data_IF_061278763758
#
_entry.id   IF_061278763758
#
_cell.length_a   1.000
_cell.length_b   1.000
_cell.length_c   1.000
_cell.angle_alpha   90.00
_cell.angle_beta   90.00
_cell.angle_gamma   90.00
#
_symmetry.space_group_name_H-M   'P 1'
#
loop_
_entity.id
_entity.type
_entity.pdbx_description
1 polymer ?
#
# COMPACT_ATOMS: atom_id res chain seq x y z
N UNK A 1 60.69 6.20 7.93
CA UNK A 1 60.28 7.03 7.03
C UNK A 1 59.13 5.52 6.93
N UNK A 2 58.11 5.49 7.93
CA UNK A 2 57.26 5.98 7.31
C UNK A 2 56.59 6.11 6.20
N UNK A 3 55.16 5.15 6.04
CA UNK A 3 54.14 5.30 6.55
C UNK A 3 53.01 4.59 6.74
N UNK A 4 52.15 4.31 7.83
CA UNK A 4 51.39 3.30 8.35
C UNK A 4 50.33 4.54 7.87
N UNK A 5 49.47 3.58 6.81
CA UNK A 5 47.68 4.12 6.43
C UNK A 5 46.65 3.52 6.97
N UNK A 6 46.54 3.85 8.31
CA UNK A 6 45.19 4.13 9.21
C UNK A 6 44.15 4.98 8.73
N UNK A 7 42.79 5.14 8.96
CA UNK A 7 41.78 5.31 9.07
C UNK A 7 41.22 5.33 7.41
N UNK A 8 39.81 4.60 7.17
CA UNK A 8 38.83 5.45 8.00
C UNK A 8 37.66 4.69 8.12
N UNK A 9 36.87 4.51 9.67
CA UNK A 9 35.73 3.58 10.04
C UNK A 9 34.38 3.48 9.10
N UNK A 10 33.09 2.95 8.78
CA UNK A 10 31.88 3.75 9.07
C UNK A 10 31.73 4.32 10.30
N UNK A 11 30.97 5.61 10.01
CA UNK A 11 29.96 6.12 10.77
C UNK A 11 29.17 5.73 11.08
N UNK A 12 29.20 4.46 11.93
CA UNK A 12 27.70 4.40 12.94
C UNK A 12 26.98 5.79 13.91
N UNK A 13 25.94 5.77 13.59
CA UNK A 13 24.84 6.79 14.63
C UNK A 13 25.54 8.52 14.62
N UNK A 14 25.10 9.20 13.74
CA UNK A 14 25.17 10.33 13.56
C UNK A 14 23.25 10.40 14.56
N UNK A 15 23.32 11.02 15.99
CA UNK A 15 21.98 11.17 16.54
C UNK A 15 22.25 12.35 15.70
N UNK A 16 20.86 12.56 15.03
CA UNK A 16 20.46 13.69 14.15
C UNK A 16 19.93 14.89 15.51
N UNK A 17 20.78 16.26 15.32
CA UNK A 17 20.51 16.90 16.85
C UNK A 17 18.77 17.45 16.67
N UNK A 18 18.69 18.33 17.54
CA UNK A 18 17.57 18.85 17.36
C UNK A 18 16.62 19.16 16.09
N UNK A 19 15.47 19.00 15.68
CA UNK A 19 15.03 20.22 15.08
C UNK A 19 14.22 20.83 15.10
N UNK A 20 13.90 22.62 14.98
CA UNK A 20 13.32 23.30 14.99
C UNK A 20 12.25 23.77 14.20
N UNK A 21 10.81 23.27 15.32
CA UNK A 21 9.57 23.47 14.35
C UNK A 21 9.24 24.64 13.90
N UNK A 22 9.06 25.10 12.62
CA UNK A 22 8.65 26.00 11.33
C UNK A 22 7.61 26.66 11.61
N UNK A 23 7.02 26.12 12.37
CA UNK A 23 5.26 26.82 12.54
C UNK A 23 5.78 27.35 14.03
N UNK A 24 5.62 26.79 14.98
CA UNK A 24 6.19 27.42 16.87
C UNK A 24 7.54 27.64 17.05
N UNK A 25 8.67 27.46 16.70
CA UNK A 25 10.11 27.98 16.72
C UNK A 25 10.30 26.84 18.10
N UNK A 26 9.61 25.83 18.41
CA UNK A 26 9.73 24.99 19.24
C UNK A 26 11.34 23.80 18.89
N UNK A 27 11.93 23.45 19.67
CA UNK A 27 12.87 22.36 19.16
C UNK A 27 12.40 20.75 20.15
N UNK A 28 12.74 20.03 19.44
CA UNK A 28 12.27 18.72 19.52
C UNK A 28 13.12 17.36 18.95
N UNK A 29 13.50 16.46 19.29
CA UNK A 29 14.20 15.43 19.01
C UNK A 29 13.06 14.21 17.68
N UNK A 30 13.44 14.21 16.79
CA UNK A 30 12.73 13.93 15.56
C UNK A 30 13.90 12.11 15.58
N UNK A 31 12.91 11.29 15.09
CA UNK A 31 13.51 10.20 15.03
C UNK A 31 13.94 10.18 13.21
N UNK A 32 15.45 9.81 13.29
CA UNK A 32 15.86 9.75 12.11
C UNK A 32 15.10 8.98 11.04
N UNK A 33 15.03 8.87 10.00
CA UNK A 33 14.16 7.97 8.87
C UNK A 33 15.03 8.00 7.40
N UNK A 34 15.34 6.99 6.97
CA UNK A 34 15.83 6.18 6.29
C UNK A 34 15.21 5.23 5.59
N UNK A 35 14.52 5.45 4.65
CA UNK A 35 13.55 3.96 3.97
C UNK A 35 13.99 2.94 3.49
N UNK A 36 14.57 1.21 3.90
CA UNK A 36 14.93 0.74 2.97
C UNK A 36 13.74 0.33 1.50
N UNK A 37 14.34 -0.08 0.60
CA UNK A 37 13.45 -0.68 -0.21
C UNK A 37 12.40 -1.50 0.31
N UNK A 38 11.31 -1.75 -0.08
CA UNK A 38 10.32 -2.44 0.37
C UNK A 38 10.45 -3.97 -0.29
N UNK A 39 10.00 -5.44 0.48
CA UNK A 39 10.30 -6.74 0.16
C UNK A 39 9.01 -7.37 -0.49
N UNK A 40 7.78 -6.75 -0.35
CA UNK A 40 7.20 -7.34 -0.98
C UNK A 40 5.98 -6.47 -1.58
N UNK A 41 5.27 -6.87 -2.45
CA UNK A 41 4.45 -6.37 -3.66
C UNK A 41 3.30 -5.59 -2.79
N UNK A 42 3.50 -4.00 -3.05
CA UNK A 42 2.77 -3.10 -2.58
C UNK A 42 0.98 -3.44 -2.70
N UNK A 43 0.16 -3.30 -2.05
CA UNK A 43 -1.36 -3.38 -2.31
C UNK A 43 -1.84 -2.21 -3.54
N UNK A 44 -3.23 -2.64 -3.76
CA UNK A 44 -3.91 -1.52 -4.63
C UNK A 44 -3.66 -0.42 -4.88
N UNK A 45 -4.07 0.31 -3.66
CA UNK A 45 -3.94 1.83 -2.54
C UNK A 45 -2.60 2.28 -2.82
N UNK A 46 -1.37 1.26 -2.96
CA UNK A 46 -0.13 1.72 -2.65
C UNK A 46 0.25 1.55 -1.53
N UNK A 47 -0.32 0.66 -0.86
CA UNK A 47 0.48 0.51 0.42
C UNK A 47 1.24 -0.20 0.77
N UNK A 48 2.70 0.18 1.20
CA UNK A 48 3.99 -0.69 0.97
C UNK A 48 3.58 -1.85 1.79
N UNK A 49 4.01 -2.92 1.43
CA UNK A 49 4.66 -4.37 2.06
C UNK A 49 5.86 -3.97 3.08
N UNK A 50 5.78 -5.29 4.34
CA UNK A 50 7.37 -5.54 5.11
C UNK A 50 8.41 -4.89 4.28
N UNK A 51 9.72 -4.93 4.75
CA UNK A 51 9.95 -4.02 6.09
C UNK A 51 9.04 -2.47 6.52
N UNK A 52 9.22 -1.73 4.60
CA UNK A 52 8.66 -0.67 4.65
C UNK A 52 7.39 0.02 5.50
N UNK A 53 6.24 -0.83 5.50
CA UNK A 53 5.21 -0.54 6.29
C UNK A 53 5.30 -0.29 7.71
N UNK A 54 6.20 -1.59 8.08
CA UNK A 54 6.38 -1.24 10.05
C UNK A 54 7.21 -0.02 10.05
N UNK A 55 7.40 0.58 9.40
CA UNK A 55 8.72 2.16 9.70
C UNK A 55 7.60 3.27 9.35
N UNK A 56 6.06 3.33 9.25
CA UNK A 56 5.15 4.45 9.00
C UNK A 56 5.34 5.11 10.35
N UNK A 57 5.53 4.77 11.62
CA UNK A 57 5.57 5.81 12.53
C UNK A 57 6.76 6.93 12.53
N UNK A 58 7.66 6.70 11.32
CA UNK A 58 8.85 7.14 11.21
C UNK A 58 8.89 8.17 9.99
N UNK A 59 7.63 8.10 9.09
CA UNK A 59 7.35 8.77 7.95
C UNK A 59 7.12 10.34 8.09
N UNK A 60 6.60 10.28 9.39
CA UNK A 60 6.37 12.12 9.29
C UNK A 60 7.04 12.48 10.80
N UNK A 61 7.55 13.46 11.34
CA UNK A 61 7.99 14.23 11.91
C UNK A 61 6.69 14.98 12.70
N UNK A 62 6.56 15.04 13.88
CA UNK A 62 5.59 16.34 15.12
C UNK A 62 6.17 16.74 15.68
N UNK A 63 5.83 18.40 15.97
CA UNK A 63 6.32 18.95 16.75
C UNK A 63 5.29 18.51 18.12
N UNK A 64 6.09 17.99 19.39
CA UNK A 64 5.82 18.29 20.31
C UNK A 64 4.93 19.50 21.05
N UNK A 65 5.00 20.54 20.40
CA UNK A 65 4.61 21.77 21.23
C UNK A 65 3.50 21.84 20.70
N UNK A 66 3.09 22.19 19.13
CA UNK A 66 2.31 22.43 18.21
C UNK A 66 1.34 21.52 17.89
N UNK A 67 1.87 20.14 18.00
CA UNK A 67 1.45 19.02 17.09
C UNK A 67 1.52 18.90 15.50
N UNK A 68 1.84 20.37 15.12
CA UNK A 68 2.38 20.21 13.66
C UNK A 68 3.06 18.97 12.99
N UNK A 69 2.21 18.25 12.01
CA UNK A 69 3.26 17.20 12.05
C UNK A 69 3.42 17.23 10.21
N UNK A 70 4.15 16.54 9.80
CA UNK A 70 5.04 17.10 8.52
C UNK A 70 6.40 15.73 8.17
N UNK A 71 6.24 15.83 6.95
CA UNK A 71 7.57 14.82 6.62
C UNK A 71 9.05 15.03 7.22
N UNK A 72 9.14 16.79 7.35
CA UNK A 72 10.32 17.59 7.95
C UNK A 72 9.72 18.41 8.39
N UNK A 73 9.14 19.09 10.07
CA UNK A 73 9.10 20.07 10.87
C UNK A 73 9.38 21.12 10.39
N UNK A 74 10.88 21.34 10.20
CA UNK A 74 11.90 22.44 10.05
C UNK A 74 11.20 22.90 9.04
N UNK A 75 10.47 22.64 7.75
CA UNK A 75 9.97 23.59 6.65
C UNK A 75 8.39 22.85 6.95
N UNK A 76 7.78 24.49 6.37
CA UNK A 76 6.21 23.98 6.70
C UNK A 76 6.00 25.70 5.72
N UNK A 77 4.75 25.19 5.10
CA UNK A 77 4.00 26.52 4.50
C UNK A 77 3.69 27.29 4.75
N UNK A 78 3.92 28.78 4.26
CA UNK A 78 3.39 30.19 5.27
C UNK A 78 2.54 30.13 5.92
N UNK A 79 0.93 29.41 5.34
CA UNK A 79 0.55 29.13 5.91
C UNK A 79 0.04 28.34 7.02
N UNK A 80 0.92 27.12 7.22
CA UNK A 80 0.59 26.18 8.39
C UNK A 80 0.34 26.60 9.26
N UNK A 81 1.10 28.22 10.07
CA UNK A 81 0.58 28.57 11.14
C UNK A 81 -0.82 28.44 11.41
N UNK A 82 -1.42 29.46 10.50
CA UNK A 82 -3.04 29.67 10.41
C UNK A 82 -3.98 28.94 10.67
N UNK A 83 -3.18 27.11 9.89
CA UNK A 83 -3.78 26.23 9.67
C UNK A 83 -3.65 24.86 11.31
N UNK A 84 -2.75 24.91 11.90
CA UNK A 84 -2.06 24.73 13.09
C UNK A 84 -3.18 25.37 14.05
N UNK A 85 -3.10 27.05 13.99
CA UNK A 85 -4.06 27.86 15.04
C UNK A 85 -5.42 27.42 14.90
N UNK A 86 -5.95 26.83 13.59
CA UNK A 86 -7.56 27.11 13.71
C UNK A 86 -8.23 26.08 14.31
N UNK A 87 -9.67 26.31 14.48
CA UNK A 87 -10.27 24.87 15.31
C UNK A 87 -10.41 23.54 15.12
N UNK A 88 -10.62 23.32 14.26
CA UNK A 88 -10.73 22.04 13.50
C UNK A 88 -9.31 21.24 13.58
N UNK A 89 -8.11 21.95 13.92
CA UNK A 89 -7.06 21.34 13.72
C UNK A 89 -6.98 20.92 15.35
N UNK A 90 -6.87 22.30 16.71
CA UNK A 90 -7.07 21.21 17.50
C UNK A 90 -7.84 20.51 17.98
N UNK A 91 -9.64 20.35 17.41
CA UNK A 91 -10.23 19.25 17.85
C UNK A 91 -9.55 18.25 17.52
N UNK A 92 -9.27 18.25 15.93
CA UNK A 92 -8.33 16.70 15.55
C UNK A 92 -7.06 16.10 16.34
N UNK A 93 -6.08 17.19 16.95
CA UNK A 93 -4.85 17.05 18.10
C UNK A 93 -5.72 16.29 19.23
N UNK A 94 -6.86 17.05 19.83
CA UNK A 94 -7.33 16.45 21.37
C UNK A 94 -8.45 14.90 21.10
N UNK A 95 -8.41 15.22 19.89
CA UNK A 95 -9.70 13.48 19.53
C UNK A 95 -8.67 12.38 20.33
N UNK A 96 -9.41 11.77 21.10
CA UNK A 96 -8.90 10.46 21.57
C UNK A 96 -9.14 8.97 21.46
N UNK A 97 -10.54 8.97 20.36
CA UNK A 97 -10.51 7.94 20.06
C UNK A 97 -9.94 7.74 19.06
N UNK A 98 -9.04 8.72 17.84
CA UNK A 98 -8.50 7.90 16.81
C UNK A 98 -6.81 7.34 17.24
N UNK A 99 -6.37 6.39 16.74
CA UNK A 99 -5.23 6.28 16.95
C UNK A 99 -3.88 7.36 17.02
N UNK A 100 -3.07 7.19 17.54
CA UNK A 100 -1.94 8.61 17.96
C UNK A 100 -1.45 8.64 16.40
N UNK A 101 -1.14 7.56 16.02
CA UNK A 101 -0.11 7.50 14.44
C UNK A 101 -1.34 8.29 13.02
N UNK A 102 -2.43 7.79 13.21
CA UNK A 102 -3.41 8.18 12.24
C UNK A 102 -3.41 9.55 12.22
N UNK A 103 -3.83 9.89 13.71
CA UNK A 103 -3.89 11.42 14.09
C UNK A 103 -3.02 12.36 13.29
N UNK A 104 -1.63 11.77 13.56
CA UNK A 104 -0.04 12.53 13.07
C UNK A 104 -0.60 12.60 11.49
N UNK A 105 -0.88 11.58 10.58
CA UNK A 105 -1.09 11.91 9.63
C UNK A 105 -2.77 12.75 8.86
N UNK A 106 -3.51 12.72 9.96
CA UNK A 106 -5.11 13.31 9.62
C UNK A 106 -4.26 15.13 9.77
N UNK A 107 -3.04 15.30 11.22
CA UNK A 107 -3.15 16.34 10.90
C UNK A 107 -1.96 16.90 9.72
N UNK A 108 -1.31 16.41 9.66
CA UNK A 108 -0.73 16.58 8.02
C UNK A 108 -1.64 16.89 7.11
N UNK A 109 -2.42 15.93 6.70
CA UNK A 109 -3.31 16.09 5.71
C UNK A 109 -4.37 17.55 6.08
N UNK A 110 -4.70 17.98 7.35
CA UNK A 110 -5.50 19.38 7.43
C UNK A 110 -4.77 20.58 6.79
N UNK A 111 -2.96 20.64 7.54
CA UNK A 111 -2.77 21.36 6.93
C UNK A 111 -1.87 21.15 5.35
N UNK A 112 -2.44 20.70 4.73
CA UNK A 112 -1.60 20.02 2.72
C UNK A 112 -3.11 20.45 2.63
N UNK A 113 -4.66 20.26 2.90
CA UNK A 113 -6.23 20.88 2.14
C UNK A 113 -5.83 22.64 2.96
N UNK A 114 -5.99 22.89 3.96
CA UNK A 114 -6.00 24.37 4.24
C UNK A 114 -5.06 24.94 3.67
N UNK A 115 -3.51 24.43 2.68
CA UNK A 115 -2.79 24.92 1.92
C UNK A 115 -2.63 25.15 1.12
N UNK A 116 -4.08 24.08 0.28
CA UNK A 116 -4.26 23.54 -1.28
C UNK A 116 -3.77 22.87 -1.70
N UNK A 117 -3.28 21.80 -0.81
CA UNK A 117 -2.28 20.72 -1.24
C UNK A 117 -3.37 19.45 -1.61
N UNK A 118 -4.18 19.63 -2.26
CA UNK A 118 -5.33 18.21 -1.89
C UNK A 118 -4.82 17.13 -2.00
N UNK A 119 -4.26 16.66 -3.10
CA UNK A 119 -3.48 15.33 -3.15
C UNK A 119 -2.79 14.81 -2.24
N UNK A 120 -1.76 15.79 -2.10
CA UNK A 120 -0.72 15.49 -0.84
C UNK A 120 -1.56 15.03 0.30
N UNK A 121 -3.07 16.13 0.30
CA UNK A 121 -3.89 15.60 2.05
C UNK A 121 -4.04 14.87 1.34
N UNK A 122 -4.87 13.86 0.39
CA UNK A 122 -5.83 12.71 -0.07
C UNK A 122 -4.54 11.54 1.05
N UNK A 123 -3.38 11.91 -0.06
CA UNK A 123 -2.34 10.71 0.60
C UNK A 123 -2.10 10.79 2.36
N UNK A 124 -1.81 11.51 2.71
CA UNK A 124 -1.48 11.78 4.07
C UNK A 124 -2.97 11.04 4.77
N UNK A 125 -3.96 11.78 4.42
CA UNK A 125 -5.61 10.98 4.86
C UNK A 125 -5.53 9.30 4.39
N UNK A 126 -5.36 8.66 3.26
CA UNK A 126 -5.09 7.70 3.15
C UNK A 126 -4.02 6.69 3.68
N UNK A 127 -3.16 7.19 4.23
CA UNK A 127 -1.68 6.39 5.24
C UNK A 127 -2.74 6.66 7.00
N UNK A 128 -3.20 7.29 6.94
CA UNK A 128 -4.32 7.14 8.38
C UNK A 128 -5.28 6.04 7.91
N UNK A 129 -5.76 5.61 7.04
CA UNK A 129 -6.76 4.56 6.66
C UNK A 129 -5.75 3.13 6.86
N UNK A 130 -4.18 3.32 6.56
CA UNK A 130 -3.31 2.02 6.75
C UNK A 130 -3.14 1.86 8.21
N UNK A 131 -3.23 2.80 8.71
CA UNK A 131 -2.89 2.78 10.21
C UNK A 131 -4.10 2.28 11.10
N UNK A 132 -5.38 2.57 10.41
CA UNK A 132 -6.85 1.90 10.81
C UNK A 132 -6.96 0.93 10.76
N UNK A 133 -6.48 -0.05 9.58
CA UNK A 133 -6.48 -1.41 9.34
C UNK A 133 -5.49 -2.32 10.11
N UNK A 134 -4.14 -1.39 10.10
CA UNK A 134 -3.09 -1.91 11.17
C UNK A 134 -3.84 -2.52 12.72
N UNK A 135 -4.67 -1.25 13.22
CA UNK A 135 -5.03 -1.38 14.48
C UNK A 135 -6.41 -2.31 14.12
N UNK A 136 -6.85 -3.02 13.24
CA UNK A 136 -8.06 -3.36 12.84
C UNK A 136 -8.97 -2.83 13.42
N UNK A 137 -9.09 -1.66 12.98
CA UNK A 137 -10.49 -0.53 12.84
C UNK A 137 -10.89 0.00 11.66
N UNK A 138 -11.99 -1.02 11.15
CA UNK A 138 -12.33 -1.16 9.67
C UNK A 138 -13.71 0.48 9.85
N UNK A 139 -13.97 0.64 10.71
CA UNK A 139 -15.17 1.76 10.64
C UNK A 139 -14.19 2.85 10.30
N UNK A 140 -13.23 3.42 10.98
CA UNK A 140 -12.11 4.45 10.37
C UNK A 140 -11.36 3.95 9.36
N UNK A 141 -11.36 3.26 8.82
CA UNK A 141 -10.44 2.71 7.86
C UNK A 141 -11.20 2.88 6.40
N UNK A 142 -12.23 2.66 6.40
CA UNK A 142 -13.60 3.14 5.60
C UNK A 142 -13.68 4.44 5.11
N UNK A 143 -13.89 5.22 6.70
CA UNK A 143 -14.32 6.68 6.67
C UNK A 143 -13.05 7.46 6.02
N UNK A 144 -12.03 6.99 6.41
CA UNK A 144 -10.82 7.78 6.22
C UNK A 144 -10.67 7.42 4.27
N UNK A 145 -10.99 6.41 4.32
CA UNK A 145 -10.49 6.30 2.61
C UNK A 145 -11.98 7.22 2.02
N UNK A 146 -13.16 7.27 2.07
CA UNK A 146 -14.06 8.14 1.29
C UNK A 146 -13.66 9.51 1.74
N UNK A 147 -13.07 10.12 2.76
CA UNK A 147 -12.33 11.68 2.94
C UNK A 147 -11.19 11.34 1.78
N UNK A 148 -10.22 10.60 1.58
CA UNK A 148 -9.22 10.37 1.03
C UNK A 148 -9.91 10.47 -0.43
N UNK A 149 -10.63 10.33 -0.86
CA UNK A 149 -11.54 10.36 -2.29
C UNK A 149 -11.64 11.32 -2.13
N UNK A 150 -12.77 11.90 -1.43
CA UNK A 150 -12.96 13.42 -1.79
C UNK A 150 -11.86 14.24 -1.93
N UNK A 151 -10.60 14.58 -1.38
CA UNK A 151 -9.40 14.99 -1.25
C UNK A 151 -9.22 14.84 -3.07
N UNK A 152 -8.87 13.67 -3.43
CA UNK A 152 -8.66 13.81 -4.74
C UNK A 152 -9.43 14.04 -5.27
N UNK A 153 -10.74 14.20 -5.43
CA UNK A 153 -11.72 14.58 -6.49
C UNK A 153 -11.59 16.14 -6.40
N UNK A 154 -11.41 16.91 -5.14
CA UNK A 154 -11.66 17.96 -5.46
C UNK A 154 -9.91 18.87 -6.03
N UNK A 155 -8.88 18.23 -6.03
CA UNK A 155 -7.89 18.57 -6.45
C UNK A 155 -7.85 18.57 -7.99
N UNK A 156 -6.67 18.92 -8.97
CA UNK A 156 -6.50 18.64 -10.08
C UNK A 156 -7.24 16.85 -10.76
N UNK A 157 -7.38 17.35 -12.20
CA UNK A 157 -7.59 16.07 -13.04
C UNK A 157 -6.70 14.71 -12.67
N UNK A 158 -7.48 13.85 -11.83
CA UNK A 158 -6.49 12.62 -11.88
C UNK A 158 -5.94 11.62 -13.03
N UNK A 159 -4.65 11.37 -12.36
CA UNK A 159 -4.00 10.37 -13.90
C UNK A 159 -5.00 8.81 -13.69
N UNK A 160 -4.67 7.92 -14.26
CA UNK A 160 -4.85 6.66 -14.83
C UNK A 160 -4.19 5.54 -13.44
N UNK A 161 -3.02 5.88 -12.88
CA UNK A 161 -2.80 5.30 -11.97
C UNK A 161 -3.53 5.81 -10.13
N UNK A 162 -3.80 7.23 -10.45
CA UNK A 162 -4.33 7.46 -8.99
C UNK A 162 -5.63 7.32 -9.24
N UNK A 163 -6.09 7.32 -10.47
CA UNK A 163 -7.53 6.59 -10.44
C UNK A 163 -8.12 5.09 -9.72
N UNK A 164 -6.92 4.43 -10.24
CA UNK A 164 -7.00 2.69 -9.86
C UNK A 164 -7.08 3.23 -8.33
N UNK A 165 -6.43 3.57 -7.46
CA UNK A 165 -6.28 3.74 -5.90
C UNK A 165 -7.54 4.54 -5.24
N UNK A 166 -8.13 5.19 -6.15
CA UNK A 166 -9.87 5.71 -5.99
C UNK A 166 -10.44 4.58 -5.72
N UNK A 167 -10.90 3.66 -6.87
CA UNK A 167 -11.47 2.51 -7.41
C UNK A 167 -11.16 1.32 -6.01
N UNK A 168 -10.02 1.16 -5.31
CA UNK A 168 -9.92 0.86 -4.07
C UNK A 168 -9.95 0.93 -2.85
N UNK A 169 -9.80 2.18 -2.79
CA UNK A 169 -10.47 3.21 -1.58
C UNK A 169 -11.70 3.13 -1.54
N UNK A 170 -12.61 3.14 -2.62
CA UNK A 170 -14.31 3.29 -2.51
C UNK A 170 -14.68 1.65 -2.40
N UNK A 171 -13.72 1.00 -2.94
CA UNK A 171 -14.67 -0.78 -2.96
C UNK A 171 -13.89 -1.43 -1.70
N UNK A 172 -12.49 -0.88 -0.98
CA UNK A 172 -12.76 -0.85 0.63
C UNK A 172 -13.53 -0.82 1.84
N UNK A 173 -13.93 0.70 1.32
CA UNK A 173 -14.99 1.32 1.91
C UNK A 173 -16.38 0.81 1.77
N UNK A 174 -16.34 0.14 0.79
CA UNK A 174 -17.61 -0.46 0.32
C UNK A 174 -19.14 0.72 -0.28
N UNK A 175 -18.59 1.21 -1.19
CA UNK A 175 -19.12 2.16 -1.68
C UNK A 175 -19.27 1.54 -3.23
N UNK A 176 -19.88 0.56 -3.21
CA UNK A 176 -19.65 -0.22 -4.40
C UNK A 176 -20.35 0.81 -5.91
N UNK A 177 -21.37 1.43 -6.04
CA UNK A 177 -21.79 1.86 -7.08
C UNK A 177 -21.09 2.91 -7.62
N UNK A 178 -20.37 3.66 -6.79
CA UNK A 178 -19.24 4.85 -7.23
C UNK A 178 -18.03 4.16 -7.69
N UNK A 179 -17.40 2.89 -6.76
CA UNK A 179 -16.26 2.46 -7.40
C UNK A 179 -16.70 1.38 -8.82
N UNK A 180 -17.78 0.94 -8.85
CA UNK A 180 -17.86 0.45 -10.24
C UNK A 180 -17.82 1.33 -11.81
N UNK A 181 -19.06 2.42 -11.29
CA UNK A 181 -19.02 4.00 -12.11
C UNK A 181 -17.35 4.34 -12.36
N UNK A 182 -16.47 4.44 -11.61
CA UNK A 182 -15.50 5.06 -11.61
C UNK A 182 -14.68 3.80 -12.63
N UNK A 183 -14.74 2.89 -12.19
CA UNK A 183 -14.10 1.76 -12.82
C UNK A 183 -14.11 1.44 -14.49
N UNK A 184 -15.85 1.48 -14.87
CA UNK A 184 -16.42 1.56 -16.15
C UNK A 184 -15.31 3.02 -16.50
N UNK A 185 -15.76 4.26 -16.34
CA UNK A 185 -15.07 5.48 -16.72
C UNK A 185 -13.83 5.37 -16.64
N UNK A 186 -12.46 4.79 -16.33
CA UNK A 186 -11.46 4.63 -16.33
C UNK A 186 -11.15 3.69 -17.27
N UNK A 187 -12.04 2.25 -17.69
CA UNK A 187 -11.52 1.27 -18.68
C UNK A 187 -12.11 1.50 -20.15
N UNK A 188 -13.23 2.69 -20.39
CA UNK A 188 -13.43 3.47 -21.35
C UNK A 188 -12.36 4.26 -21.74
N UNK A 189 -11.52 4.84 -21.20
CA UNK A 189 -10.31 5.67 -21.42
C UNK A 189 -9.09 4.82 -22.48
N UNK A 190 -9.18 2.84 -22.02
CA UNK A 190 -8.08 3.00 -22.78
C UNK A 190 -7.19 2.81 -22.03
N UNK A 191 -7.04 2.77 -21.17
CA UNK A 191 -5.31 2.78 -20.10
C UNK A 191 -4.33 1.89 -20.12
N UNK A 192 -3.49 2.37 -20.08
CA UNK A 192 -2.51 1.28 -20.49
C UNK A 192 -2.21 -0.25 -20.02
N UNK A 193 -1.54 -1.05 -20.66
CA UNK A 193 -1.54 -2.65 -20.12
C UNK A 193 -2.02 -3.09 -18.46
N UNK A 194 -1.00 -2.29 -17.89
CA UNK A 194 -1.06 -2.25 -16.33
C UNK A 194 -1.80 -1.90 -15.66
N UNK A 195 -2.66 -1.14 -16.40
CA UNK A 195 -3.44 -0.42 -15.18
C UNK A 195 -5.28 -1.04 -15.54
N UNK A 196 -5.12 -1.01 -16.93
CA UNK A 196 -6.17 -2.17 -17.20
C UNK A 196 -6.31 -3.27 -16.74
N UNK A 197 -5.63 -4.12 -16.67
CA UNK A 197 -5.36 -5.13 -15.15
C UNK A 197 -5.92 -4.95 -14.48
N UNK A 198 -5.36 -4.30 -13.31
CA UNK A 198 -5.95 -3.52 -11.96
C UNK A 198 -7.21 -3.43 -11.70
N UNK A 199 -7.64 -2.55 -13.03
CA UNK A 199 -9.27 -2.26 -13.53
C UNK A 199 -10.08 -3.75 -13.60
N UNK A 200 -9.78 -4.65 -14.05
CA UNK A 200 -10.22 -6.07 -14.47
C UNK A 200 -9.92 -6.51 -12.77
N UNK A 201 -9.12 -6.63 -12.36
CA UNK A 201 -9.26 -7.32 -11.04
C UNK A 201 -10.17 -6.42 -9.85
N UNK A 202 -10.20 -5.32 -9.91
CA UNK A 202 -10.97 -4.31 -9.01
C UNK A 202 -12.37 -4.42 -9.47
N UNK A 203 -13.25 -4.48 -11.01
CA UNK A 203 -14.42 -4.53 -11.38
C UNK A 203 -14.76 -6.28 -10.82
N UNK A 204 -13.68 -7.23 -10.47
CA UNK A 204 -14.33 -8.71 -9.77
C UNK A 204 -14.44 -8.51 -8.66
N UNK A 205 -13.77 -8.25 -7.79
CA UNK A 205 -13.79 -8.06 -6.49
C UNK A 205 -15.28 -6.91 -5.97
N UNK A 206 -15.33 -5.88 -7.02
CA UNK A 206 -15.98 -4.69 -6.41
C UNK A 206 -17.72 -5.67 -7.41
N UNK A 207 -17.39 -6.80 -7.84
CA UNK A 207 -18.76 -7.53 -8.58
C UNK A 207 -19.07 -8.28 -7.20
N UNK A 208 -18.11 -8.88 -6.30
CA UNK A 208 -18.30 -9.73 -5.43
C UNK A 208 -18.27 -9.17 -4.03
N UNK A 209 -18.38 -8.23 -4.12
CA UNK A 209 -18.72 -7.06 -2.65
C UNK A 209 -17.63 -7.48 -1.67
N UNK A 210 -16.19 -7.96 -2.11
CA UNK A 210 -15.06 -7.80 -1.78
C UNK A 210 -14.09 -6.65 -1.31
N UNK A 211 -13.84 -6.63 0.30
CA UNK A 211 -13.45 -5.13 1.17
C UNK A 211 -12.32 -5.65 1.25
N UNK A 212 -11.97 -6.84 1.06
CA UNK A 212 -10.48 -7.36 1.47
C UNK A 212 -9.44 -6.70 0.63
N UNK A 213 -8.00 -6.67 1.18
CA UNK A 213 -6.97 -6.25 0.65
C UNK A 213 -6.46 -7.59 -0.24
N UNK A 214 -5.51 -6.40 -1.37
CA UNK A 214 -5.21 -7.12 -2.70
C UNK A 214 -4.02 -6.28 -3.12
N UNK A 215 -3.64 -7.26 -3.59
CA UNK A 215 -1.81 -6.66 -4.09
C UNK A 215 -1.53 -6.01 -5.75
N UNK A 216 -1.05 -5.49 -6.01
CA UNK A 216 -0.67 -5.62 -6.85
C UNK A 216 -0.25 -6.72 -7.92
N UNK A 217 0.22 -7.55 -7.29
CA UNK A 217 0.83 -8.80 -7.73
C UNK A 217 -0.77 -9.76 -8.00
N UNK A 218 -1.11 -9.44 -7.63
CA UNK A 218 -2.62 -10.12 -7.79
C UNK A 218 -3.72 -9.75 -9.03
N UNK A 219 -3.23 -8.90 -9.13
CA UNK A 219 -3.28 -8.35 -10.63
C UNK A 219 -3.01 -8.81 -11.97
N UNK A 220 -1.51 -9.17 -11.90
CA UNK A 220 -0.78 -9.87 -12.92
C UNK A 220 -0.55 -10.93 -12.90
N UNK A 221 -0.76 -11.41 -14.52
CA UNK A 221 -0.43 -12.87 -14.88
C UNK A 221 0.70 -13.30 -14.03
N UNK A 222 0.56 -14.56 -14.13
CA UNK A 222 2.03 -15.61 -13.07
C UNK A 222 3.08 -15.18 -14.73
N UNK A 223 4.16 -14.79 -13.83
CA UNK A 223 5.26 -14.48 -15.23
C UNK A 223 5.74 -15.82 -15.28
N UNK A 224 5.23 -16.85 -15.12
CA UNK A 224 5.78 -18.18 -15.82
C UNK A 224 4.90 -19.11 -17.00
N UNK A 225 5.22 -18.98 -17.97
CA UNK A 225 5.29 -19.89 -19.20
C UNK A 225 4.46 -21.28 -18.42
N UNK A 226 3.53 -21.36 -18.46
CA UNK A 226 3.43 -23.08 -17.93
C UNK A 226 3.88 -23.96 -18.76
N UNK A 227 4.97 -24.80 -18.39
CA UNK A 227 5.07 -25.73 -19.11
C UNK A 227 4.19 -26.45 -19.37
N UNK A 228 3.91 -26.28 -20.92
CA UNK A 228 2.93 -27.67 -21.19
C UNK A 228 2.96 -28.71 -21.29
N UNK A 229 2.87 -29.55 -20.39
CA UNK A 229 2.74 -30.80 -20.51
C UNK A 229 2.05 -31.48 -21.72
N UNK A 230 3.10 -31.20 -22.45
CA UNK A 230 2.88 -32.78 -23.50
C UNK A 230 2.39 -33.89 -23.41
N UNK A 231 1.89 -34.14 -23.22
CA UNK A 231 1.13 -35.99 -22.78
C UNK A 231 1.84 -36.44 -23.52
N UNK A 232 3.04 -37.00 -23.49
CA UNK A 232 3.61 -38.10 -24.67
C UNK A 232 3.15 -38.94 -24.10
N UNK A 233 2.76 -39.50 -25.37
CA UNK A 233 1.63 -40.22 -25.39
C UNK A 233 2.99 -41.57 -25.27
N UNK A 234 2.70 -42.45 -24.20
CA UNK A 234 3.26 -43.50 -23.74
C UNK A 234 2.67 -44.38 -24.86
N UNK A 235 3.46 -44.73 -25.66
CA UNK A 235 3.37 -46.05 -26.37
C UNK A 235 3.41 -47.05 -25.92
N UNK A 236 2.10 -47.78 -25.59
CA UNK A 236 1.82 -49.33 -24.92
C UNK A 236 3.14 -50.18 -25.55
N UNK A 237 4.32 -50.43 -24.50
CA UNK A 237 5.17 -51.68 -25.25
C UNK A 237 3.69 -52.59 -25.33
N UNK A 238 3.75 -53.68 -26.18
CA UNK A 238 3.39 -54.37 -25.93
C UNK A 238 4.04 -56.06 -25.35
N UNK A 239 3.88 -55.99 -24.04
CA UNK A 239 4.65 -57.05 -23.39
C UNK A 239 3.30 -58.17 -23.39
N UNK A 240 3.99 -59.14 -24.28
CA UNK A 240 3.38 -60.32 -25.12
C UNK A 240 4.19 -61.34 -23.47
N UNK A 241 2.73 -62.16 -22.90
CA UNK A 241 3.28 -62.84 -22.09
C UNK A 241 2.37 -63.23 -20.94
N UNK A 242 0.79 -62.66 -20.91
CA UNK A 242 -0.29 -62.81 -20.22
C UNK A 242 -0.62 -63.83 -19.27
N UNK A 243 -0.49 -64.27 -18.28
CA UNK A 243 -1.36 -65.35 -17.55
C UNK A 243 -2.22 -66.63 -18.13
N UNK A 244 -2.46 -66.50 -19.31
CA UNK A 244 -3.36 -67.60 -19.94
C UNK A 244 -2.14 -68.14 -20.65
N UNK A 245 -0.84 -67.82 -21.18
CA UNK A 245 0.42 -68.83 -20.98
C UNK A 245 0.59 -70.10 -20.18
N UNK A 246 0.35 -69.51 -18.87
CA UNK A 246 1.16 -69.85 -17.33
C UNK A 246 -0.27 -71.55 -17.05
N UNK A 247 -1.42 -71.10 -17.05
CA UNK A 247 -2.64 -71.75 -17.24
C UNK A 247 -3.01 -73.15 -18.49
N UNK A 248 -2.14 -72.87 -19.75
CA UNK A 248 -1.92 -73.65 -20.72
C UNK A 248 -0.78 -74.99 -20.29
N UNK A 249 0.21 -74.65 -19.34
CA UNK A 249 1.18 -75.41 -18.17
C UNK A 249 0.12 -76.61 -17.71
N UNK A 250 -0.60 -76.24 -16.82
CA UNK A 250 -0.79 -76.87 -15.75
C UNK A 250 -1.89 -78.43 -16.34
N UNK A 251 -2.92 -78.29 -17.52
CA UNK A 251 -3.60 -78.94 -18.15
C UNK A 251 -3.33 -80.12 -19.07
N UNK A 252 -1.46 -80.05 -19.76
CA UNK A 252 -0.81 -81.16 -20.35
C UNK A 252 0.03 -82.44 -19.40
N UNK A 253 -0.44 -83.25 -18.52
CA UNK A 253 -0.43 -84.27 -18.20
C UNK A 253 -1.91 -84.69 -17.83
N UNK A 254 -1.93 -85.79 -18.47
CA UNK A 254 -2.96 -86.18 -17.97
C UNK A 254 -4.20 -87.09 -19.25
N UNK A 255 -3.59 -88.22 -19.63
CA UNK A 255 -3.89 -88.75 -21.40
C UNK A 255 -3.45 -89.21 -22.04
#
# INVERSE_FOLDING_TARGET
>A
MASSSSSTGSKAGQTAGPVRCAVCGGESQQPPFRPGPPEQAPDLDLRPGEPLRGTMARWLQQCPHCAYAAPDIARAHPAAAEAVAAAPFRALVAETSYPPLARRFLAWAHVLEETGALHAGAEATLHAAWVADDMNRPDLAAEWRLDAVALWRSGPPLDAEQTVRVIDALRRAGAWPDAAATAEALAATNPPPAVAQVVALETKLIAAQDTGRHTIASAMPPSYPRPHVAQQRIGRAKSGGGFRAWLARLFRRGG
#
